data_IF_710056088999
#
_entry.id   IF_710056088999
#
_cell.length_a   1.000
_cell.length_b   1.000
_cell.length_c   1.000
_cell.angle_alpha   90.00
_cell.angle_beta   90.00
_cell.angle_gamma   90.00
#
_symmetry.space_group_name_H-M   'P 1'
#
loop_
_entity.id
_entity.type
_entity.pdbx_description
1 polymer ?
#
# COMPACT_ATOMS: atom_id res chain seq x y z
N UNK A 1 8.97 -11.06 -21.16
CA UNK A 1 7.76 -11.07 -21.03
C UNK A 1 7.20 -9.35 -20.92
N UNK A 2 5.86 -8.86 -21.60
CA UNK A 2 6.09 -8.20 -22.24
C UNK A 2 5.59 -6.83 -20.68
N UNK A 3 6.36 -6.02 -20.54
CA UNK A 3 6.48 -5.14 -19.28
C UNK A 3 5.31 -3.87 -18.83
N UNK A 4 4.58 -4.03 -20.15
CA UNK A 4 2.86 -3.35 -20.04
C UNK A 4 2.28 -3.87 -19.12
N UNK A 5 2.08 -5.66 -19.23
CA UNK A 5 0.90 -6.05 -18.61
C UNK A 5 1.29 -6.79 -17.64
N UNK A 6 2.45 -6.41 -16.80
CA UNK A 6 2.39 -6.49 -15.33
C UNK A 6 2.25 -4.92 -15.14
N UNK A 7 2.92 -3.86 -15.62
CA UNK A 7 2.18 -2.53 -15.46
C UNK A 7 0.74 -2.47 -14.73
N UNK A 8 -0.27 -3.16 -16.35
CA UNK A 8 -1.75 -3.06 -16.08
C UNK A 8 -2.19 -3.72 -15.33
N UNK A 9 -1.45 -4.75 -14.80
CA UNK A 9 -2.01 -5.89 -13.29
C UNK A 9 -1.65 -5.33 -12.08
N UNK A 10 -0.43 -3.97 -12.07
CA UNK A 10 0.04 -2.97 -10.77
C UNK A 10 -1.28 -2.19 -10.71
N UNK A 11 -1.47 -1.52 -11.95
CA UNK A 11 -2.75 -0.47 -12.07
C UNK A 11 -4.20 -1.25 -11.65
N UNK A 12 -4.39 -2.46 -12.25
CA UNK A 12 -5.55 -3.30 -11.81
C UNK A 12 -5.53 -3.32 -10.54
N UNK A 13 -4.81 -4.03 -9.85
CA UNK A 13 -4.78 -4.23 -8.32
C UNK A 13 -4.88 -3.22 -7.23
N UNK A 14 -3.86 -1.81 -7.68
CA UNK A 14 -4.19 -0.72 -7.07
C UNK A 14 -5.97 0.25 -7.55
N UNK A 15 -6.39 0.11 -8.31
CA UNK A 15 -7.70 0.23 -8.84
C UNK A 15 -9.14 0.02 -7.89
N UNK A 16 -8.04 -1.67 -7.65
CA UNK A 16 -9.21 -2.05 -6.56
C UNK A 16 -9.63 -1.74 -5.15
N UNK A 17 -8.80 -0.69 -4.79
CA UNK A 17 -8.33 -0.18 -3.37
C UNK A 17 -8.66 1.03 -3.32
N UNK A 18 -8.25 1.88 -5.24
CA UNK A 18 -8.34 3.45 -4.93
C UNK A 18 -10.23 4.04 -5.52
N UNK A 19 -10.42 3.16 -6.23
CA UNK A 19 -11.70 3.33 -6.98
C UNK A 19 -12.88 3.44 -5.43
N UNK A 20 -13.22 2.51 -4.82
CA UNK A 20 -13.97 2.49 -3.82
C UNK A 20 -13.67 3.63 -2.89
N UNK A 21 -12.59 4.23 -2.38
CA UNK A 21 -11.96 4.89 -1.82
C UNK A 21 -12.06 6.36 -2.20
N UNK A 22 -11.96 6.41 -3.47
CA UNK A 22 -12.24 7.73 -4.52
C UNK A 22 -13.95 8.01 -3.80
N UNK A 23 -14.05 6.88 -4.14
CA UNK A 23 -16.25 6.59 -4.16
C UNK A 23 -16.57 7.46 -2.97
N UNK A 24 -16.13 7.25 -1.58
CA UNK A 24 -16.20 7.74 -0.44
C UNK A 24 -15.55 8.91 -0.05
N UNK A 25 -14.97 9.20 -0.72
CA UNK A 25 -14.43 10.64 -0.54
C UNK A 25 -15.45 11.50 -1.53
N UNK A 26 -15.86 11.02 -2.49
CA UNK A 26 -16.94 12.21 -3.45
C UNK A 26 -18.53 11.82 -2.60
N UNK A 27 -18.90 10.86 -2.04
CA UNK A 27 -20.03 10.51 -1.02
C UNK A 27 -19.70 11.83 0.12
N UNK A 28 -18.62 11.17 1.07
CA UNK A 28 -18.13 12.38 1.97
C UNK A 28 -18.47 13.50 1.66
N UNK A 29 -17.72 14.32 0.82
CA UNK A 29 -17.75 15.89 0.24
C UNK A 29 -19.40 16.42 -0.42
N UNK A 30 -20.11 15.61 -0.43
CA UNK A 30 -21.51 15.95 -0.51
C UNK A 30 -22.57 16.80 0.81
N UNK A 31 -21.86 15.65 1.92
CA UNK A 31 -22.17 16.39 3.56
C UNK A 31 -21.47 17.90 3.48
N UNK A 32 -20.89 18.64 2.95
CA UNK A 32 -19.87 19.98 2.91
C UNK A 32 -19.32 20.07 3.85
N UNK A 33 -19.05 19.37 4.45
CA UNK A 33 -18.09 18.74 5.91
C UNK A 33 -16.18 18.32 5.60
N UNK A 34 -15.77 19.43 4.73
CA UNK A 34 -14.22 19.08 4.27
C UNK A 34 -13.77 18.62 5.48
N UNK A 35 -12.95 18.85 6.93
CA UNK A 35 -12.62 18.71 7.68
C UNK A 35 -12.97 16.86 8.01
N UNK A 36 -14.04 16.41 7.93
CA UNK A 36 -14.48 15.11 8.31
C UNK A 36 -13.95 14.33 7.30
N UNK A 37 -13.42 14.44 6.05
CA UNK A 37 -12.65 14.12 4.78
C UNK A 37 -11.18 13.66 5.84
N UNK A 38 -10.98 14.70 5.97
CA UNK A 38 -9.67 15.05 6.25
C UNK A 38 -9.18 13.71 7.62
N UNK A 39 -10.79 13.76 8.68
CA UNK A 39 -10.62 12.82 9.53
C UNK A 39 -11.29 11.63 9.52
N UNK A 40 -11.63 11.32 8.38
CA UNK A 40 -11.44 9.87 8.50
C UNK A 40 -10.72 8.74 8.48
N UNK A 41 -10.98 8.03 9.09
CA UNK A 41 -10.02 6.63 9.16
C UNK A 41 -9.68 5.41 7.85
N UNK A 42 -10.45 6.20 7.27
CA UNK A 42 -10.34 5.17 6.21
C UNK A 42 -9.17 5.72 5.04
N UNK A 43 -8.56 6.70 5.72
CA UNK A 43 -6.75 6.93 5.01
C UNK A 43 -5.50 5.76 5.20
N UNK A 44 -6.24 5.91 6.71
CA UNK A 44 -5.57 4.53 7.12
C UNK A 44 -5.64 3.05 6.94
N UNK A 45 -7.07 2.64 6.76
CA UNK A 45 -7.40 1.10 6.42
C UNK A 45 -7.09 1.27 4.92
N UNK A 46 -7.37 2.42 3.78
CA UNK A 46 -6.38 2.43 2.67
C UNK A 46 -5.13 1.65 2.60
N UNK A 47 -4.37 3.11 3.24
CA UNK A 47 -3.06 2.56 3.53
C UNK A 47 -2.52 1.37 3.95
N UNK A 48 -3.03 0.63 4.71
CA UNK A 48 -3.02 -0.42 5.15
C UNK A 48 -3.25 -1.73 3.75
N UNK A 49 -4.36 -1.85 3.33
CA UNK A 49 -4.72 -2.46 2.47
C UNK A 49 -3.67 -2.26 1.29
N UNK A 50 -3.22 -0.96 1.04
CA UNK A 50 -2.28 -1.18 -0.58
C UNK A 50 -0.91 -1.52 0.28
N UNK A 51 -1.01 -1.52 1.35
CA UNK A 51 0.96 -2.56 2.15
C UNK A 51 0.47 -3.66 1.72
N UNK A 52 -1.01 -4.51 2.44
CA UNK A 52 -1.14 -5.84 2.08
C UNK A 52 -1.10 -6.63 0.83
N UNK A 53 -1.48 -5.75 0.16
CA UNK A 53 -1.55 -6.24 -1.23
C UNK A 53 0.16 -5.91 -1.86
N UNK A 54 0.84 -5.25 -1.35
CA UNK A 54 2.39 -5.27 -1.84
C UNK A 54 2.94 -6.58 -1.21
N UNK A 55 2.68 -7.12 0.03
CA UNK A 55 3.13 -8.31 1.04
C UNK A 55 2.69 -9.52 -0.26
N UNK A 56 1.35 -9.17 -0.61
CA UNK A 56 0.63 -10.47 -1.32
C UNK A 56 1.41 -10.71 -2.81
N UNK A 57 2.04 -9.46 -3.38
CA UNK A 57 3.06 -9.94 -4.50
C UNK A 57 4.43 -10.15 -4.09
N UNK A 58 4.63 -9.66 -3.16
CA UNK A 58 6.31 -9.98 -2.60
C UNK A 58 6.48 -11.54 -2.17
N UNK A 59 5.42 -12.11 -1.41
CA UNK A 59 5.46 -13.25 -1.25
C UNK A 59 5.15 -14.26 -2.42
N UNK A 60 4.43 -13.93 -3.41
CA UNK A 60 4.06 -14.57 -4.69
C UNK A 60 5.28 -14.49 -5.61
N UNK A 61 6.39 -13.70 -5.73
CA UNK A 61 7.36 -13.33 -6.03
C UNK A 61 8.42 -14.40 -5.73
N UNK A 62 8.28 -14.34 -4.14
CA UNK A 62 9.38 -15.11 -3.26
C UNK A 62 9.04 -16.83 -3.75
N UNK A 63 7.87 -17.52 -3.99
CA UNK A 63 7.32 -18.85 -4.15
C UNK A 63 8.06 -18.94 -5.32
N UNK A 64 7.65 -17.92 -6.92
CA UNK A 64 7.83 -18.06 -8.01
C UNK A 64 10.03 -18.76 -8.05
N UNK A 65 10.32 -17.70 -7.40
CA UNK A 65 12.05 -17.49 -7.39
C UNK A 65 12.55 -18.86 -6.75
N UNK A 66 12.15 -20.26 -6.72
CA UNK A 66 12.78 -21.14 -6.08
C UNK A 66 14.04 -22.11 -5.86
N UNK A 67 14.66 -21.25 -7.12
CA UNK A 67 16.20 -21.41 -7.11
C UNK A 67 16.85 -20.43 -6.06
N UNK A 68 16.94 -20.64 -5.15
CA UNK A 68 18.04 -21.12 -3.98
C UNK A 68 18.83 -20.16 -3.96
N UNK A 69 19.24 -19.01 -4.55
CA UNK A 69 20.29 -18.27 -3.89
C UNK A 69 20.53 -16.67 -3.35
N UNK A 70 18.68 -15.98 -3.30
CA UNK A 70 18.73 -14.68 -2.43
C UNK A 70 17.57 -15.09 -1.98
N UNK A 71 17.53 -15.88 -0.90
CA UNK A 71 16.23 -15.74 -0.07
C UNK A 71 16.73 -14.60 1.34
N UNK A 72 18.21 -14.77 1.41
CA UNK A 72 18.73 -13.62 2.68
C UNK A 72 18.15 -12.36 2.15
N UNK A 73 17.84 -11.26 3.58
CA UNK A 73 17.23 -10.22 3.03
C UNK A 73 16.05 -9.84 2.63
N UNK A 74 15.44 -11.00 2.36
CA UNK A 74 13.87 -10.42 2.24
C UNK A 74 12.93 -11.04 3.44
N UNK A 75 13.32 -11.15 4.84
CA UNK A 75 12.75 -11.18 5.69
C UNK A 75 12.77 -10.49 6.53
N UNK A 76 14.06 -9.60 5.90
CA UNK A 76 14.38 -8.13 6.40
C UNK A 76 13.24 -6.71 5.61
N UNK A 77 13.37 -6.98 4.65
CA UNK A 77 12.59 -6.50 3.86
C UNK A 77 10.66 -6.45 4.01
N UNK A 78 10.10 -7.57 4.39
CA UNK A 78 8.98 -8.06 4.91
C UNK A 78 8.73 -6.99 6.23
N UNK A 79 9.73 -7.27 7.26
CA UNK A 79 9.89 -7.16 8.08
C UNK A 79 9.62 -5.04 8.40
N UNK A 80 10.40 -4.31 7.14
CA UNK A 80 10.44 -2.97 7.16
C UNK A 80 9.25 -2.49 6.53
N UNK A 81 8.47 -3.22 5.57
CA UNK A 81 7.46 -2.81 5.10
C UNK A 81 6.11 -2.94 6.26
N UNK A 82 6.21 -3.79 7.36
CA UNK A 82 5.46 -4.51 8.18
C UNK A 82 6.05 -2.59 9.15
N UNK A 83 6.86 -2.39 9.92
CA UNK A 83 7.56 -1.70 10.81
C UNK A 83 7.52 -0.54 10.07
N UNK A 84 7.34 -0.01 8.79
CA UNK A 84 7.18 1.50 8.30
C UNK A 84 5.94 1.74 7.45
N UNK A 85 5.12 0.71 7.21
CA UNK A 85 3.74 0.75 6.56
C UNK A 85 2.38 0.49 7.46
N UNK A 86 2.75 -1.05 7.62
CA UNK A 86 1.11 -1.93 8.01
C UNK A 86 1.37 -1.19 9.71
N UNK A 87 2.45 -1.53 10.48
CA UNK A 87 2.45 -0.79 12.11
C UNK A 87 1.77 0.78 12.01
N UNK A 88 2.06 1.59 11.66
CA UNK A 88 1.98 3.37 11.56
C UNK A 88 0.14 3.20 11.09
N UNK A 89 0.01 2.62 9.95
CA UNK A 89 -1.11 2.66 9.45
C UNK A 89 -2.32 2.48 10.77
N UNK A 90 -1.93 0.83 10.92
CA UNK A 90 -2.98 0.57 11.84
C UNK A 90 -2.75 1.55 13.58
N UNK A 91 -1.54 2.12 13.57
CA UNK A 91 -1.61 3.12 14.72
C UNK A 91 -2.27 3.97 14.84
N UNK A 92 -1.71 4.79 13.70
CA UNK A 92 -3.00 6.18 13.13
C UNK A 92 -4.20 5.98 12.77
N UNK A 93 -5.14 4.94 12.26
CA UNK A 93 -5.96 4.23 12.60
C UNK A 93 -6.75 4.02 13.72
N UNK A 94 -6.24 3.39 14.84
CA UNK A 94 -6.54 3.77 15.70
C UNK A 94 -6.08 4.54 16.87
N UNK A 95 -5.72 5.71 16.84
CA UNK A 95 -5.05 6.91 17.54
C UNK A 95 -6.36 7.86 16.83
N UNK A 96 -6.95 7.99 15.45
CA UNK A 96 -8.20 9.02 15.47
C UNK A 96 -9.37 8.33 15.67
N UNK A 97 -9.54 6.92 16.02
CA UNK A 97 -11.01 6.45 16.51
C UNK A 97 -11.01 6.98 17.67
N UNK A 98 -9.97 7.02 18.80
CA UNK A 98 -9.67 7.26 20.68
C UNK A 98 -9.66 8.66 20.47
N UNK A 99 -9.10 9.28 19.41
CA UNK A 99 -9.03 11.20 19.64
C UNK A 99 -8.91 11.90 18.15
N UNK A 100 -9.90 12.10 17.56
CA UNK A 100 -10.02 12.65 15.75
C UNK A 100 -8.89 13.88 16.33
N UNK A 101 -7.92 14.47 15.33
CA UNK A 101 -7.05 15.33 15.37
C UNK A 101 -6.95 15.42 14.14
N UNK A 102 -6.74 17.33 13.56
CA UNK A 102 -6.38 17.03 12.13
C UNK A 102 -4.96 16.77 12.29
N UNK A 103 -4.30 16.97 12.79
CA UNK A 103 -2.66 16.39 13.03
C UNK A 103 -2.68 15.25 12.81
N UNK A 104 -3.42 14.41 13.07
CA UNK A 104 -3.47 12.64 13.19
C UNK A 104 -3.95 12.03 11.72
N UNK A 105 -5.11 13.24 11.30
CA UNK A 105 -5.63 12.85 9.65
C UNK A 105 -4.58 13.56 8.81
N UNK A 106 -3.85 14.53 8.89
CA UNK A 106 -3.27 14.89 7.89
C UNK A 106 -1.95 13.70 7.70
N UNK A 107 -1.30 12.97 9.04
CA UNK A 107 -0.46 11.83 9.29
C UNK A 107 -0.92 10.54 8.63
N UNK A 108 -2.48 10.39 8.23
CA UNK A 108 -3.36 9.26 7.80
C UNK A 108 -2.71 9.93 6.61
N UNK A 109 -2.89 10.89 5.29
CA UNK A 109 -2.63 11.49 4.42
C UNK A 109 -1.64 10.78 4.13
N UNK A 110 -0.34 11.54 4.65
CA UNK A 110 0.71 11.45 4.42
C UNK A 110 1.35 10.24 4.22
N UNK A 111 0.82 8.70 5.18
CA UNK A 111 1.17 7.88 4.99
C UNK A 111 0.53 6.98 3.69
N UNK A 112 -0.78 7.31 3.23
CA UNK A 112 -1.21 7.19 2.54
C UNK A 112 -0.66 7.23 0.94
N UNK A 113 -0.20 8.64 0.94
CA UNK A 113 0.20 8.98 -0.42
C UNK A 113 1.66 8.25 -0.28
N UNK A 114 2.44 7.82 1.02
CA UNK A 114 3.33 6.83 1.03
C UNK A 114 3.54 5.68 0.63
N UNK A 115 2.16 5.08 0.96
CA UNK A 115 2.03 3.33 0.66
C UNK A 115 1.46 3.85 -0.87
N UNK A 116 0.91 4.47 -1.50
CA UNK A 116 0.81 4.48 -2.90
C UNK A 116 1.52 4.38 -3.73
N UNK A 117 2.99 5.17 -3.47
CA UNK A 117 4.10 5.09 -3.72
C UNK A 117 5.21 3.89 -4.04
N UNK A 118 4.71 3.47 -2.60
CA UNK A 118 5.72 2.43 -2.00
C UNK A 118 5.25 0.69 -3.12
N UNK A 119 3.90 0.79 -3.24
CA UNK A 119 2.79 -0.51 -3.92
C UNK A 119 3.86 -0.37 -5.69
N UNK A 120 3.75 0.73 -5.82
CA UNK A 120 3.92 1.16 -7.57
C UNK A 120 5.88 0.37 -7.32
N UNK A 121 6.51 1.56 -6.60
CA UNK A 121 8.26 1.24 -6.53
C UNK A 121 8.48 -0.59 -6.13
N UNK A 122 7.58 -1.28 -5.29
CA UNK A 122 7.91 -2.47 -4.74
C UNK A 122 6.94 -2.89 -5.60
N UNK A 123 6.25 -3.49 -6.40
CA UNK A 123 5.94 -4.13 -8.17
C UNK A 123 6.67 -3.89 -9.09
N UNK A 124 7.31 -2.66 -9.30
CA UNK A 124 8.24 -3.08 -10.22
C UNK A 124 9.27 -3.52 -9.98
N UNK A 125 10.08 -2.88 -8.61
CA UNK A 125 11.57 -3.92 -8.21
C UNK A 125 11.27 -5.59 -8.21
N UNK A 126 9.96 -6.27 -7.85
CA UNK A 126 9.83 -7.65 -7.76
C UNK A 126 10.16 -8.45 -9.07
N UNK A 127 9.22 -7.49 -10.05
CA UNK A 127 9.60 -7.90 -11.59
C UNK A 127 10.89 -7.62 -12.18
N UNK A 128 12.39 -6.83 -11.36
CA UNK A 128 13.15 -6.37 -12.25
C UNK A 128 14.22 -7.92 -11.72
N UNK A 129 13.16 -8.25 -10.39
CA UNK A 129 14.44 -9.70 -9.76
C UNK A 129 14.07 -10.74 -10.61
N UNK A 130 12.74 -11.16 -10.59
CA UNK A 130 12.10 -11.62 -11.54
C UNK A 130 12.74 -11.88 -13.28
N UNK A 131 13.25 -10.52 -13.73
CA UNK A 131 14.01 -11.06 -15.29
C UNK A 131 15.17 -11.32 -14.72
N UNK A 132 16.06 -10.76 -13.98
CA UNK A 132 17.39 -11.56 -13.56
C UNK A 132 17.30 -12.34 -13.66
N UNK A 133 16.60 -13.40 -13.19
CA UNK A 133 16.64 -14.53 -12.75
C UNK A 133 16.31 -15.87 -13.71
N UNK A 134 16.21 -14.81 -15.28
CA UNK A 134 15.63 -16.16 -16.35
C UNK A 134 16.52 -15.36 -17.36
N UNK A 135 17.98 -15.25 -17.41
CA UNK A 135 19.20 -14.84 -17.95
C UNK A 135 20.24 -15.65 -17.23
#
# INVERSE_FOLDING_TARGET
>A
MNYSRHLKSLLAAYAFVIVPFFLMIIVKSTEKKWQDIILTSDWSIASFIIFGQSLTFLSSALISTSKNKKREGWEWYIAKVFLTGIGPSLVLYTLLLVKPSLIIGLGQIVIFIYASYRFFVDGLAAKKLEHDIHY
#
